data_IF_175049036310
#
_entry.id   IF_175049036310
#
_cell.length_a   1.000
_cell.length_b   1.000
_cell.length_c   1.000
_cell.angle_alpha   90.00
_cell.angle_beta   90.00
_cell.angle_gamma   90.00
#
_symmetry.space_group_name_H-M   'P 1'
#
loop_
_entity.id
_entity.type
_entity.pdbx_description
1 polymer ?
#
# COMPACT_ATOMS: atom_id res chain seq x y z
N UNK A 1 -92.16 71.05 -0.54
CA UNK A 1 -90.50 71.22 -0.27
C UNK A 1 -89.86 70.33 0.82
N UNK A 2 -90.46 70.24 1.99
CA UNK A 2 -89.96 69.84 3.02
C UNK A 2 -88.88 67.86 2.31
N UNK A 3 -90.15 67.10 2.08
CA UNK A 3 -90.16 66.09 2.06
C UNK A 3 -89.30 66.33 -0.01
N UNK A 4 -88.80 66.90 -0.39
CA UNK A 4 -87.90 66.69 -1.48
C UNK A 4 -86.74 66.92 -1.06
N UNK A 5 -86.58 68.16 -0.37
CA UNK A 5 -85.12 68.32 0.36
C UNK A 5 -84.61 66.99 1.60
N UNK A 6 -85.47 66.70 2.21
CA UNK A 6 -84.86 65.29 2.82
C UNK A 6 -84.36 64.41 2.04
N UNK A 7 -84.97 63.91 0.96
CA UNK A 7 -84.63 62.88 -0.17
C UNK A 7 -83.65 62.91 -0.70
N UNK A 8 -83.12 64.22 -1.03
CA UNK A 8 -82.04 65.00 -1.89
C UNK A 8 -80.42 64.78 -0.57
N UNK A 9 -81.27 65.26 0.51
CA UNK A 9 -79.96 64.75 1.92
C UNK A 9 -79.49 63.44 1.78
N UNK A 10 -80.61 62.62 1.86
CA UNK A 10 -80.32 61.19 1.60
C UNK A 10 -79.57 60.24 0.35
N UNK A 11 -79.92 60.89 -0.83
CA UNK A 11 -79.25 60.68 -1.67
C UNK A 11 -78.02 61.26 -2.20
N UNK A 12 -77.52 62.20 -1.55
CA UNK A 12 -76.44 63.04 -1.23
C UNK A 12 -75.60 62.36 -0.26
N UNK A 13 -76.33 61.57 1.20
CA UNK A 13 -75.26 60.82 2.54
C UNK A 13 -75.05 59.27 1.10
N UNK A 14 -75.51 58.86 0.78
CA UNK A 14 -75.84 57.72 0.35
C UNK A 14 -74.55 57.78 -0.65
N UNK A 15 -74.71 58.47 -1.80
CA UNK A 15 -73.34 58.55 -2.27
C UNK A 15 -71.92 58.91 -2.00
N UNK A 16 -72.09 59.84 -1.00
CA UNK A 16 -71.27 60.30 0.34
C UNK A 16 -70.27 58.66 0.90
N UNK A 17 -71.23 57.81 1.20
CA UNK A 17 -71.01 56.55 2.05
C UNK A 17 -70.53 55.13 1.04
N UNK A 18 -70.76 55.61 -0.39
CA UNK A 18 -70.37 54.28 -1.53
C UNK A 18 -68.84 54.94 -2.07
N UNK A 19 -68.87 56.18 -1.82
CA UNK A 19 -67.63 57.01 -1.90
C UNK A 19 -66.50 56.42 -1.62
N UNK A 20 -66.96 56.50 -0.18
CA UNK A 20 -65.88 55.86 1.02
C UNK A 20 -65.83 54.98 1.04
N UNK A 21 -66.70 53.93 0.76
CA UNK A 21 -66.55 52.26 0.83
C UNK A 21 -65.90 51.58 -0.42
N UNK A 22 -65.96 52.76 -2.09
CA UNK A 22 -65.09 52.50 -2.98
C UNK A 22 -63.78 52.95 -2.52
N UNK A 23 -63.36 53.92 -1.60
CA UNK A 23 -61.99 54.43 -1.79
C UNK A 23 -61.60 53.11 -0.87
N UNK A 24 -62.06 53.25 0.40
CA UNK A 24 -61.70 52.01 1.14
C UNK A 24 -60.96 50.91 0.77
N UNK A 25 -62.31 49.89 0.00
CA UNK A 25 -62.02 48.90 -0.84
C UNK A 25 -60.92 49.09 -1.74
N UNK A 26 -60.40 49.81 -2.79
CA UNK A 26 -59.37 50.31 -3.57
C UNK A 26 -58.41 50.25 -2.46
N UNK A 27 -57.58 51.31 -1.11
CA UNK A 27 -57.02 50.75 -0.13
C UNK A 27 -56.67 49.92 0.04
N UNK A 28 -57.55 49.06 0.46
CA UNK A 28 -57.42 46.99 0.75
C UNK A 28 -56.19 46.51 -0.39
N UNK A 29 -57.11 47.23 -1.63
CA UNK A 29 -56.75 46.27 -2.86
C UNK A 29 -55.11 46.17 -2.75
N UNK A 30 -55.14 47.64 -2.94
CA UNK A 30 -53.94 48.11 -3.18
C UNK A 30 -52.44 47.58 -1.70
N UNK A 31 -53.10 47.60 -0.85
CA UNK A 31 -52.01 47.17 0.23
C UNK A 31 -52.25 45.87 0.19
N UNK A 32 -53.00 44.91 -0.06
CA UNK A 32 -52.88 43.85 -0.58
C UNK A 32 -52.14 43.25 -1.62
N UNK A 33 -52.20 44.35 -2.54
CA UNK A 33 -51.29 44.11 -4.02
C UNK A 33 -49.55 44.07 -3.25
N UNK A 34 -49.37 44.95 -2.70
CA UNK A 34 -48.09 45.43 -2.15
C UNK A 34 -47.69 44.45 -1.50
N UNK A 35 -48.77 43.59 -0.16
CA UNK A 35 -48.27 43.03 0.44
C UNK A 35 -47.60 41.71 -0.58
N UNK A 36 -48.40 41.19 -1.43
CA UNK A 36 -47.97 39.57 -2.44
C UNK A 36 -46.97 40.06 -2.58
N UNK A 37 -46.72 41.47 -3.54
CA UNK A 37 -45.54 41.67 -4.12
C UNK A 37 -44.17 41.42 -3.09
N UNK A 38 -44.16 41.93 -2.31
CA UNK A 38 -43.02 42.02 -1.11
C UNK A 38 -42.78 40.36 -0.72
N UNK A 39 -43.79 39.77 -0.57
CA UNK A 39 -43.78 38.38 -0.25
C UNK A 39 -43.17 37.42 -1.46
N UNK A 40 -43.79 38.04 -2.58
CA UNK A 40 -43.13 37.02 -3.98
C UNK A 40 -41.55 37.22 -3.73
N UNK A 41 -41.18 38.86 -3.41
CA UNK A 41 -39.92 38.99 -4.07
C UNK A 41 -39.27 38.68 -2.49
N UNK A 42 -39.49 38.36 -1.45
CA UNK A 42 -39.21 37.73 -0.73
C UNK A 42 -38.48 36.13 -0.58
N UNK A 43 -39.93 35.17 -1.34
CA UNK A 43 -39.85 33.96 -1.53
C UNK A 43 -38.77 33.65 -2.71
N UNK A 44 -38.57 34.37 -3.66
CA UNK A 44 -37.64 34.57 -4.71
C UNK A 44 -36.05 34.45 -3.82
N UNK A 45 -35.79 35.53 -3.24
CA UNK A 45 -34.82 35.76 -2.64
C UNK A 45 -34.15 34.51 -1.40
N UNK A 46 -35.47 33.79 -0.99
CA UNK A 46 -35.11 33.05 -0.05
C UNK A 46 -34.54 32.04 -0.65
N UNK A 47 -35.19 31.25 -1.75
CA UNK A 47 -34.75 30.60 -2.78
C UNK A 47 -33.27 30.34 -3.53
N UNK A 48 -33.05 31.90 -3.55
CA UNK A 48 -31.84 32.15 -4.20
C UNK A 48 -30.88 32.00 -3.35
N UNK A 49 -31.03 32.45 -1.61
CA UNK A 49 -30.09 32.24 -0.85
C UNK A 49 -29.95 30.53 -0.69
N UNK A 50 -30.80 29.80 -0.29
CA UNK A 50 -30.91 28.40 -0.01
C UNK A 50 -30.24 27.49 -1.27
N UNK A 51 -30.27 28.12 -2.35
CA UNK A 51 -29.69 27.40 -4.04
C UNK A 51 -27.87 27.48 -3.42
N UNK A 52 -28.00 28.82 -3.31
CA UNK A 52 -26.45 29.22 -3.07
C UNK A 52 -25.87 28.53 -1.64
N UNK A 53 -26.43 28.54 -0.40
CA UNK A 53 -26.33 27.21 0.62
C UNK A 53 -25.82 25.96 0.15
N UNK A 54 -27.10 25.37 -0.98
CA UNK A 54 -26.68 23.93 -1.34
C UNK A 54 -25.67 24.08 -1.83
N UNK A 55 -25.15 24.92 -2.80
CA UNK A 55 -24.20 24.30 -4.21
C UNK A 55 -22.67 25.05 -2.60
N UNK A 56 -22.49 25.54 -1.75
CA UNK A 56 -22.08 25.59 -0.60
C UNK A 56 -21.67 24.17 0.12
N UNK A 57 -22.67 23.60 0.53
CA UNK A 57 -22.67 22.51 1.01
C UNK A 57 -22.55 21.48 0.20
N UNK A 58 -22.44 21.42 -1.03
CA UNK A 58 -22.20 20.29 -2.01
C UNK A 58 -20.85 20.21 -2.58
N UNK A 59 -20.36 21.75 -2.86
CA UNK A 59 -18.78 22.19 -2.69
C UNK A 59 -17.80 21.55 -1.53
N UNK A 60 -18.31 21.73 -0.51
CA UNK A 60 -17.80 21.35 0.82
C UNK A 60 -17.93 19.95 1.00
N UNK A 61 -18.78 18.70 0.75
CA UNK A 61 -18.87 17.36 0.81
C UNK A 61 -17.88 16.48 -0.07
N UNK A 62 -17.99 17.18 -1.43
CA UNK A 62 -17.01 17.15 -2.95
C UNK A 62 -15.38 17.06 -1.83
N UNK A 63 -14.92 18.55 -1.40
CA UNK A 63 -13.67 18.64 -1.08
C UNK A 63 -13.05 17.68 0.35
N UNK A 64 -14.06 17.86 0.86
CA UNK A 64 -14.11 16.32 2.17
C UNK A 64 -13.73 15.26 2.25
N UNK A 65 -14.64 14.49 0.76
CA UNK A 65 -14.75 13.54 0.02
C UNK A 65 -13.18 13.20 -0.34
N UNK A 66 -12.39 14.38 -1.36
CA UNK A 66 -11.56 14.43 -1.90
C UNK A 66 -10.45 14.44 -1.13
N UNK A 67 -10.47 15.19 -0.15
CA UNK A 67 -9.33 15.01 0.93
C UNK A 67 -9.17 13.99 1.89
N UNK A 68 -10.46 13.09 1.92
CA UNK A 68 -10.68 11.82 2.94
C UNK A 68 -9.96 10.79 2.92
N UNK A 69 -9.52 9.94 3.64
CA UNK A 69 -8.72 8.77 3.36
C UNK A 69 -9.15 7.84 2.18
N UNK A 70 -10.29 7.83 2.28
CA UNK A 70 -10.87 6.48 1.25
C UNK A 70 -9.99 6.72 0.02
N UNK A 71 -10.74 7.92 -0.29
CA UNK A 71 -10.63 8.33 -1.65
C UNK A 71 -8.42 8.63 -2.30
N UNK A 72 -8.06 9.35 -1.47
CA UNK A 72 -6.47 9.50 -1.04
C UNK A 72 -5.72 8.55 -1.07
N UNK A 73 -6.50 6.54 -0.42
CA UNK A 73 -5.81 5.61 -0.25
C UNK A 73 -5.08 6.01 0.69
N UNK A 74 -4.70 6.61 2.02
CA UNK A 74 -4.27 7.20 2.43
C UNK A 74 -3.33 5.32 3.49
N UNK A 75 -1.93 5.60 3.55
CA UNK A 75 -1.70 4.22 3.79
C UNK A 75 -1.43 4.23 5.23
N UNK A 76 -1.70 6.00 6.06
CA UNK A 76 -1.31 5.71 7.40
C UNK A 76 -2.74 5.40 8.26
N UNK A 77 -4.19 4.85 7.23
CA UNK A 77 -5.18 4.60 7.80
C UNK A 77 -4.68 2.66 8.46
N UNK A 78 -3.52 2.12 7.81
CA UNK A 78 -3.51 0.84 8.45
C UNK A 78 -2.25 1.01 9.66
N UNK A 79 -2.08 2.40 10.42
CA UNK A 79 -1.46 2.03 11.54
C UNK A 79 -1.84 2.14 12.47
N UNK A 80 -1.54 0.92 13.45
CA UNK A 80 -2.22 0.76 14.83
C UNK A 80 -2.14 1.26 15.93
N UNK A 81 -3.20 1.51 17.06
CA UNK A 81 -2.96 1.95 18.25
C UNK A 81 -2.37 1.37 19.22
N UNK A 82 -2.01 0.03 18.91
CA UNK A 82 -1.21 -0.94 19.71
C UNK A 82 0.10 -0.59 19.68
N UNK A 83 0.32 0.07 18.81
CA UNK A 83 1.93 0.64 18.21
C UNK A 83 2.21 0.16 16.96
N UNK A 84 3.94 0.78 16.76
CA UNK A 84 4.22 1.30 15.25
C UNK A 84 4.39 0.00 14.48
N UNK A 85 4.92 -1.70 14.97
CA UNK A 85 5.35 -2.55 14.52
C UNK A 85 3.76 -3.45 14.14
N UNK A 86 2.71 -3.05 14.40
CA UNK A 86 1.33 -3.58 14.31
C UNK A 86 0.72 -2.43 13.03
N UNK A 87 0.45 -3.34 12.39
CA UNK A 87 -1.04 -2.81 10.88
C UNK A 87 -2.02 -3.38 11.41
N UNK A 88 -3.30 -2.62 11.11
CA UNK A 88 -4.99 -3.03 10.76
C UNK A 88 -5.02 -4.07 10.02
N UNK A 89 -5.20 -5.34 9.63
CA UNK A 89 -4.95 -6.23 8.44
C UNK A 89 -6.24 -5.57 7.41
N UNK A 90 -7.56 -5.12 7.57
CA UNK A 90 -8.27 -4.62 6.75
C UNK A 90 -7.91 -3.69 6.05
N UNK A 91 -7.24 -2.62 6.80
CA UNK A 91 -6.91 -1.37 6.02
C UNK A 91 -5.27 -1.03 5.24
N UNK A 92 -4.60 -2.32 5.35
CA UNK A 92 -3.27 -2.68 4.50
C UNK A 92 -3.15 -2.76 3.18
N UNK A 93 -2.81 -1.74 2.74
CA UNK A 93 -2.42 -1.32 1.42
C UNK A 93 -1.02 -1.84 0.54
N UNK A 94 -0.55 -2.63 1.23
CA UNK A 94 1.29 -3.18 0.70
C UNK A 94 2.14 -2.55 1.34
N UNK A 95 3.04 -2.70 1.29
CA UNK A 95 4.64 -2.37 2.00
C UNK A 95 5.21 -0.93 1.75
N UNK A 96 5.46 -0.19 2.57
CA UNK A 96 6.22 1.00 1.35
C UNK A 96 7.43 0.61 0.69
N UNK A 97 7.16 1.92 -0.23
CA UNK A 97 8.51 2.04 -1.40
C UNK A 97 9.78 1.76 -0.94
N UNK A 98 10.01 2.44 0.31
CA UNK A 98 11.42 2.03 1.43
C UNK A 98 11.14 0.75 1.58
N UNK A 99 10.30 0.13 2.03
CA UNK A 99 10.22 -1.27 2.62
C UNK A 99 10.57 -2.10 1.90
N UNK A 100 10.60 -1.99 0.32
CA UNK A 100 10.55 -2.55 -0.87
C UNK A 100 12.16 -2.51 -1.41
N UNK A 101 12.51 -1.35 -1.01
CA UNK A 101 13.90 -1.00 -1.76
C UNK A 101 15.13 -1.76 -0.66
N UNK A 102 14.62 -1.95 0.81
CA UNK A 102 15.22 -2.31 2.02
C UNK A 102 15.54 -3.78 1.27
N UNK A 103 14.39 -4.36 0.91
CA UNK A 103 14.42 -5.73 0.37
C UNK A 103 15.10 -6.08 -0.88
N UNK A 104 14.92 -5.18 -1.77
CA UNK A 104 15.98 -5.60 -2.99
C UNK A 104 17.16 -5.36 -2.66
N UNK A 105 17.49 -4.74 -1.63
CA UNK A 105 19.24 -4.51 -0.88
C UNK A 105 19.54 -5.70 -0.81
N UNK A 106 18.82 -6.18 0.37
CA UNK A 106 18.79 -7.55 0.96
C UNK A 106 18.83 -8.71 0.31
N UNK A 107 18.05 -8.53 -0.90
CA UNK A 107 18.15 -9.63 -2.12
C UNK A 107 19.35 -9.49 -2.79
N UNK A 108 20.12 -8.62 -3.05
CA UNK A 108 20.96 -8.29 -4.00
C UNK A 108 22.56 -8.74 -3.22
N UNK A 109 22.44 -8.35 -1.81
CA UNK A 109 23.19 -8.42 -0.78
C UNK A 109 23.57 -10.07 -0.94
N UNK A 110 22.27 -10.94 -0.52
CA UNK A 110 22.22 -12.63 -0.50
C UNK A 110 22.85 -12.79 -1.97
N UNK A 111 22.82 -12.48 -3.41
CA UNK A 111 23.00 -13.39 -4.55
C UNK A 111 24.81 -12.69 -4.02
N UNK A 112 25.20 -11.89 -3.89
CA UNK A 112 26.57 -11.69 -3.57
C UNK A 112 27.07 -12.74 -2.82
N UNK A 113 26.54 -12.52 -1.52
CA UNK A 113 27.34 -13.49 -0.70
C UNK A 113 26.90 -15.25 -1.30
N UNK A 114 25.98 -15.45 -1.97
CA UNK A 114 25.78 -16.92 -2.41
C UNK A 114 26.74 -17.25 -3.67
N UNK A 115 27.64 -16.28 -4.23
CA UNK A 115 28.14 -16.23 -5.27
C UNK A 115 29.61 -16.18 -4.33
N UNK A 116 30.09 -15.39 -3.78
CA UNK A 116 30.95 -15.92 -2.84
C UNK A 116 31.16 -17.16 -1.85
N UNK A 117 30.18 -17.70 -1.64
CA UNK A 117 30.37 -19.43 -1.25
C UNK A 117 30.30 -20.28 -2.23
N UNK A 118 30.15 -20.15 -3.66
CA UNK A 118 30.12 -21.21 -4.35
C UNK A 118 31.89 -21.17 -4.72
N UNK A 119 32.31 -19.67 -4.73
CA UNK A 119 33.37 -19.67 -5.50
C UNK A 119 34.63 -20.20 -4.02
N UNK A 120 34.07 -20.12 -3.00
CA UNK A 120 35.02 -20.35 -1.87
C UNK A 120 34.86 -22.40 -1.79
N UNK A 121 33.81 -23.10 -2.62
CA UNK A 121 33.70 -23.98 -2.57
C UNK A 121 34.13 -24.65 -3.53
N UNK A 122 34.45 -23.96 -4.83
CA UNK A 122 34.77 -24.07 -6.15
C UNK A 122 36.45 -24.34 -5.65
N UNK A 123 37.05 -23.55 -4.67
CA UNK A 123 38.19 -23.56 -4.13
C UNK A 123 38.68 -25.05 -3.05
N UNK A 124 37.94 -24.85 -2.60
CA UNK A 124 38.17 -26.20 -1.47
C UNK A 124 37.93 -27.43 -1.93
N UNK A 125 36.94 -27.45 -3.33
CA UNK A 125 36.96 -29.17 -3.91
C UNK A 125 38.28 -29.07 -4.91
N UNK A 126 38.93 -27.90 -5.56
CA UNK A 126 40.32 -28.01 -5.93
C UNK A 126 41.18 -28.68 -5.27
N UNK A 127 41.18 -28.05 -3.93
CA UNK A 127 42.37 -28.31 -2.84
C UNK A 127 42.29 -29.69 -2.35
N UNK A 128 41.19 -30.35 -2.30
CA UNK A 128 40.58 -31.55 -1.84
C UNK A 128 40.88 -32.82 -2.85
N UNK A 129 40.97 -32.15 -4.07
CA UNK A 129 40.85 -32.84 -5.58
C UNK A 129 42.79 -32.85 -5.68
N UNK A 130 43.24 -31.84 -5.38
CA UNK A 130 44.96 -31.98 -5.35
C UNK A 130 45.44 -32.91 -4.38
N UNK A 131 45.21 -32.73 -3.05
CA UNK A 131 45.51 -33.76 -2.02
C UNK A 131 45.28 -35.04 -2.27
N UNK A 132 44.03 -35.41 -2.95
CA UNK A 132 43.83 -37.03 -3.37
C UNK A 132 44.47 -37.40 -4.54
N UNK A 133 45.51 -36.88 -5.45
CA UNK A 133 45.95 -37.38 -6.31
C UNK A 133 47.10 -37.23 -5.77
N UNK A 134 48.12 -36.40 -5.03
CA UNK A 134 48.95 -36.20 -4.32
C UNK A 134 49.41 -37.32 -3.48
N UNK A 135 48.42 -37.57 -2.44
CA UNK A 135 47.94 -38.66 -1.46
C UNK A 135 48.14 -39.87 -2.52
N UNK A 136 47.48 -40.16 -3.60
CA UNK A 136 47.51 -41.62 -4.78
C UNK A 136 49.28 -41.75 -5.18
N UNK A 137 49.61 -40.62 -5.86
CA UNK A 137 51.04 -40.18 -6.45
C UNK A 137 51.62 -41.55 -5.02
N UNK A 138 51.62 -40.76 -3.89
CA UNK A 138 53.06 -40.91 -2.70
C UNK A 138 52.46 -42.43 -2.14
N UNK A 139 51.19 -42.88 -2.37
CA UNK A 139 50.33 -44.39 -1.85
C UNK A 139 51.23 -45.30 -2.79
N UNK A 140 50.97 -45.40 -3.87
CA UNK A 140 51.73 -45.90 -5.34
C UNK A 140 53.46 -46.14 -4.99
N UNK A 141 53.89 -44.83 -5.33
CA UNK A 141 55.16 -44.59 -5.02
C UNK A 141 56.13 -45.38 -3.88
N UNK A 142 55.37 -44.84 -2.54
CA UNK A 142 55.31 -46.38 -1.24
C UNK A 142 55.11 -47.77 -1.83
N UNK A 143 54.34 -47.71 -2.29
CA UNK A 143 54.02 -49.58 -3.20
C UNK A 143 54.67 -50.34 -3.90
N UNK A 144 55.72 -49.38 -4.70
CA UNK A 144 56.48 -49.83 -5.58
C UNK A 144 57.47 -49.99 -4.48
N UNK A 145 58.16 -49.00 -3.85
CA UNK A 145 59.39 -49.47 -3.04
C UNK A 145 59.44 -50.22 -1.81
N UNK A 146 57.78 -50.84 -1.25
CA UNK A 146 57.71 -52.06 -0.68
C UNK A 146 57.86 -53.02 -1.53
N UNK A 147 57.32 -53.26 -3.03
CA UNK A 147 57.85 -53.88 -3.52
C UNK A 147 59.24 -54.46 -3.97
N UNK A 148 60.31 -53.64 -4.43
CA UNK A 148 61.51 -53.39 -4.70
C UNK A 148 61.81 -54.32 -3.10
N UNK A 149 61.91 -53.87 -2.08
CA UNK A 149 62.39 -54.07 -1.04
C UNK A 149 62.08 -56.01 -0.81
N UNK A 150 60.44 -56.24 -1.06
CA UNK A 150 60.54 -57.66 -1.03
C UNK A 150 60.80 -58.41 -1.89
N UNK A 151 61.18 -57.87 -2.98
CA UNK A 151 61.62 -58.77 -4.62
C UNK A 151 63.12 -58.95 -3.95
N UNK A 152 63.95 -58.17 -3.66
CA UNK A 152 65.53 -58.27 -2.59
C UNK A 152 65.28 -59.23 -1.53
N UNK A 153 64.39 -58.92 -0.18
CA UNK A 153 64.59 -60.23 0.60
C UNK A 153 64.23 -60.87 -0.08
N UNK A 154 63.03 -61.66 -1.19
CA UNK A 154 63.09 -62.87 -1.64
C UNK A 154 64.43 -63.66 -2.13
N UNK A 155 65.33 -62.66 -3.08
CA UNK A 155 66.33 -63.32 -3.43
C UNK A 155 67.77 -63.56 -2.79
N UNK A 156 67.60 -62.52 -1.32
CA UNK A 156 68.24 -62.77 -0.38
C UNK A 156 67.84 -64.41 0.22
N UNK A 157 66.70 -64.57 0.46
CA UNK A 157 66.23 -65.81 1.00
C UNK A 157 66.23 -66.84 -0.34
N UNK A 158 66.07 -67.00 -1.18
CA UNK A 158 66.42 -67.43 -2.41
C UNK A 158 68.11 -68.22 -2.30
N UNK A 159 68.68 -66.94 -2.56
CA UNK A 159 70.19 -67.30 -2.55
C UNK A 159 71.14 -68.22 -0.93
N UNK A 160 69.92 -68.27 -0.10
CA UNK A 160 70.44 -69.17 1.41
C UNK A 160 69.96 -70.06 1.24
N UNK A 161 68.30 -70.19 0.71
CA UNK A 161 68.54 -71.68 0.49
C UNK A 161 69.09 -72.57 -0.60
N UNK A 162 69.46 -71.77 -1.61
CA UNK A 162 70.40 -72.49 -2.51
C UNK A 162 71.32 -73.03 -1.65
N UNK A 163 71.80 -72.19 -0.50
CA UNK A 163 73.41 -72.89 0.04
C UNK A 163 72.81 -73.64 0.85
N UNK A 164 71.86 -73.88 1.62
CA UNK A 164 71.42 -74.61 2.68
C UNK A 164 71.16 -76.19 1.64
N UNK A 165 70.32 -75.66 0.65
CA UNK A 165 70.31 -77.22 0.12
C UNK A 165 71.56 -77.56 -0.39
N UNK A 166 72.36 -77.24 -1.03
CA UNK A 166 73.52 -77.85 -1.74
C UNK A 166 74.10 -78.43 -0.04
N UNK A 167 74.46 -77.71 0.87
CA UNK A 167 74.66 -78.53 2.18
C UNK A 167 73.85 -79.54 3.20
N UNK A 168 72.87 -79.63 2.77
CA UNK A 168 71.84 -80.78 2.93
C UNK A 168 72.17 -81.81 1.47
N UNK A 169 72.76 -81.71 0.42
CA UNK A 169 72.88 -82.83 -0.61
C UNK A 169 74.52 -83.55 -0.42
N UNK A 170 75.32 -82.62 0.83
CA UNK A 170 76.50 -82.74 0.64
C UNK A 170 76.74 -83.84 1.65
N UNK A 171 75.79 -83.56 3.14
CA UNK A 171 75.38 -84.70 3.95
C UNK A 171 74.80 -86.37 3.31
#
# INVERSE_FOLDING_TARGET
DLYLKTRLQFDERAKHLQNLESATRKAVCTAVKEFNKSQATESLERKIREKKQEQEDNLAEISNLLRGDLLSENPHQAASSFGPHRVVPDRWKGMTQEQLEQIRLVQRQQVQEKLRLQEEERQRDMDWDRRRVQTACAALLRERWQQHQQRDLRRALDCSNLGLAKEQRAQ
#
